data_IF_152576219439
#
_entry.id   IF_152576219439
#
_cell.length_a   1.000
_cell.length_b   1.000
_cell.length_c   1.000
_cell.angle_alpha   90.00
_cell.angle_beta   90.00
_cell.angle_gamma   90.00
#
_symmetry.space_group_name_H-M   'P 1'
#
loop_
_entity.id
_entity.type
_entity.pdbx_description
1 polymer ?
#
# COMPACT_ATOMS: atom_id res chain seq x y z
N UNK A 1 13.38 38.06 33.52
CA UNK A 1 12.53 39.28 32.98
C UNK A 1 11.14 38.92 31.97
N UNK A 2 11.14 37.55 31.97
CA UNK A 2 9.36 36.96 31.28
C UNK A 2 8.58 37.43 32.30
N UNK A 3 8.47 37.28 33.37
CA UNK A 3 7.44 37.55 34.22
C UNK A 3 6.40 38.90 34.07
N UNK A 4 6.86 40.20 33.79
CA UNK A 4 6.12 41.15 33.87
C UNK A 4 5.92 41.75 32.76
N UNK A 5 6.28 40.83 31.39
CA UNK A 5 5.34 40.91 30.17
C UNK A 5 4.05 40.33 30.33
N UNK A 6 4.09 38.77 30.42
CA UNK A 6 3.18 38.08 30.67
C UNK A 6 1.61 38.35 31.33
N UNK A 7 2.17 39.30 32.73
CA UNK A 7 1.35 40.27 33.74
C UNK A 7 0.12 41.34 32.46
N UNK A 8 1.38 42.21 31.80
CA UNK A 8 0.88 43.28 31.02
C UNK A 8 -0.01 42.67 29.87
N UNK A 9 0.28 41.59 28.81
CA UNK A 9 -0.42 41.31 28.33
C UNK A 9 -1.92 40.31 28.72
N UNK A 10 -1.64 39.83 29.67
CA UNK A 10 -3.06 39.28 30.05
C UNK A 10 -3.89 40.09 30.76
N UNK A 11 -3.43 41.35 30.91
CA UNK A 11 -4.63 42.79 31.37
C UNK A 11 -5.33 43.26 30.23
N UNK A 12 -4.32 43.40 29.02
CA UNK A 12 -5.22 43.84 27.93
C UNK A 12 -6.55 42.96 27.38
N UNK A 13 -6.05 41.46 27.39
CA UNK A 13 -7.33 40.42 27.02
C UNK A 13 -8.24 40.75 27.88
N UNK A 14 -8.68 41.06 29.01
CA UNK A 14 -9.57 41.49 30.19
C UNK A 14 -10.10 42.67 29.31
N UNK A 15 -9.53 43.41 28.40
CA UNK A 15 -10.44 44.84 28.09
C UNK A 15 -11.45 44.16 26.27
N UNK A 16 -11.14 43.21 26.19
CA UNK A 16 -11.51 42.68 24.42
C UNK A 16 -13.12 42.46 25.34
N UNK A 17 -13.72 42.16 23.74
CA UNK A 17 -15.15 41.85 23.97
C UNK A 17 -15.07 40.44 23.68
N UNK A 18 -16.26 39.80 24.32
CA UNK A 18 -16.18 38.22 24.49
C UNK A 18 -15.77 37.20 23.44
N UNK A 19 -16.18 37.93 22.12
CA UNK A 19 -15.97 37.21 20.78
C UNK A 19 -14.44 37.22 20.63
N UNK A 20 -13.73 38.51 20.59
CA UNK A 20 -12.18 38.49 20.42
C UNK A 20 -11.29 37.18 21.70
N UNK A 21 -11.65 37.26 22.29
CA UNK A 21 -10.92 36.34 23.36
C UNK A 21 -11.41 34.97 23.53
N UNK A 22 -12.40 34.35 23.10
CA UNK A 22 -12.25 33.06 22.67
C UNK A 22 -11.82 32.68 21.33
N UNK A 23 -11.44 34.00 20.34
CA UNK A 23 -10.99 34.07 19.24
C UNK A 23 -9.47 33.96 19.36
N UNK A 24 -9.14 34.71 20.45
CA UNK A 24 -7.42 35.01 21.19
C UNK A 24 -7.24 33.02 21.55
N UNK A 25 -7.92 32.68 22.35
CA UNK A 25 -7.71 31.30 23.11
C UNK A 25 -7.85 30.42 21.97
N UNK A 26 -8.74 30.05 20.66
CA UNK A 26 -8.62 29.53 20.30
C UNK A 26 -7.53 29.06 19.58
N UNK A 27 -7.06 30.50 18.38
CA UNK A 27 -5.54 31.01 18.11
C UNK A 27 -4.55 30.19 18.90
N UNK A 28 -4.36 30.26 20.17
CA UNK A 28 -3.55 30.51 21.18
C UNK A 28 -3.50 28.60 21.24
N UNK A 29 -4.52 28.19 21.47
CA UNK A 29 -4.47 26.48 21.27
C UNK A 29 -4.12 26.20 20.08
N UNK A 30 -4.36 26.59 19.21
CA UNK A 30 -4.03 25.93 17.37
C UNK A 30 -2.84 26.83 17.43
N UNK A 31 -1.70 27.20 17.74
CA UNK A 31 -0.59 27.49 17.96
C UNK A 31 0.20 26.80 18.62
N UNK A 32 -0.37 26.30 19.74
CA UNK A 32 0.26 25.22 20.47
C UNK A 32 -0.08 23.68 20.20
N UNK A 33 -1.43 23.26 19.56
CA UNK A 33 -1.36 21.80 18.73
C UNK A 33 -0.63 21.96 17.57
N UNK A 34 0.00 22.45 16.70
CA UNK A 34 0.44 22.62 15.84
C UNK A 34 2.29 21.55 15.94
N UNK A 35 2.82 22.60 16.64
CA UNK A 35 4.15 22.03 17.37
C UNK A 35 4.27 20.37 18.34
N UNK A 36 2.68 20.20 18.79
CA UNK A 36 2.49 19.02 19.75
C UNK A 36 2.73 17.93 18.56
N UNK A 37 1.80 18.37 17.26
CA UNK A 37 1.65 17.38 16.31
C UNK A 37 2.77 17.07 15.41
N UNK A 38 3.52 17.63 15.12
CA UNK A 38 5.09 17.78 14.95
C UNK A 38 5.54 16.96 15.47
N UNK A 39 5.48 17.11 16.73
CA UNK A 39 6.72 16.21 17.57
C UNK A 39 6.05 14.61 17.72
N UNK A 40 5.00 15.01 17.45
CA UNK A 40 4.16 13.45 17.63
C UNK A 40 4.68 12.49 16.71
N UNK A 41 4.75 13.37 15.13
CA UNK A 41 5.01 12.77 13.61
C UNK A 41 6.66 12.47 14.50
N UNK A 42 7.47 13.26 14.16
CA UNK A 42 8.59 12.97 14.33
C UNK A 42 9.11 11.95 15.06
N UNK A 43 8.31 11.47 16.56
CA UNK A 43 8.57 10.38 17.15
C UNK A 43 8.05 9.46 16.52
N UNK A 44 6.53 8.87 16.07
CA UNK A 44 6.41 7.86 14.88
C UNK A 44 7.42 7.77 13.82
N UNK A 45 8.21 8.57 13.47
CA UNK A 45 8.61 8.31 12.45
C UNK A 45 10.17 8.17 12.84
N UNK A 46 10.42 8.27 13.75
CA UNK A 46 12.33 7.25 13.94
C UNK A 46 11.44 6.46 15.39
N UNK A 47 10.05 5.77 15.57
CA UNK A 47 9.96 4.71 16.03
C UNK A 47 9.96 3.87 14.77
N UNK A 48 9.01 4.52 13.74
CA UNK A 48 8.78 3.44 12.16
C UNK A 48 10.14 2.87 11.96
N UNK A 49 11.06 4.48 11.75
CA UNK A 49 12.35 3.92 10.81
C UNK A 49 13.67 2.92 11.76
N UNK A 50 13.18 3.05 13.33
CA UNK A 50 13.82 1.85 14.40
C UNK A 50 13.10 0.38 14.09
N UNK A 51 11.77 0.31 13.97
CA UNK A 51 10.68 -0.92 13.35
C UNK A 51 11.72 -1.58 11.87
N UNK A 52 12.00 -0.50 11.21
CA UNK A 52 11.83 -1.01 9.69
C UNK A 52 13.08 -1.94 10.04
N UNK A 53 14.24 -1.92 10.85
CA UNK A 53 15.51 -2.00 10.96
C UNK A 53 15.12 -3.71 11.63
N UNK A 54 14.46 -3.34 12.93
CA UNK A 54 14.95 -4.09 14.08
C UNK A 54 13.52 -5.62 13.84
N UNK A 55 12.76 -5.08 13.51
CA UNK A 55 11.69 -6.21 13.16
C UNK A 55 10.92 -5.40 11.88
N UNK A 56 11.25 -6.04 10.62
CA UNK A 56 10.83 -5.65 9.35
C UNK A 56 9.49 -6.18 8.83
N UNK A 57 9.07 -7.26 9.65
CA UNK A 57 8.31 -7.99 9.16
C UNK A 57 6.49 -7.33 9.92
N UNK A 58 7.30 -6.80 11.19
CA UNK A 58 6.04 -6.26 12.19
C UNK A 58 6.28 -4.84 11.52
N UNK A 59 6.76 -4.08 10.67
CA UNK A 59 7.11 -2.46 10.31
C UNK A 59 6.24 -2.88 8.61
N UNK A 60 6.22 -4.23 8.09
CA UNK A 60 5.92 -3.83 6.85
C UNK A 60 4.01 -4.03 6.98
N UNK A 61 3.62 -4.95 8.52
CA UNK A 61 2.41 -5.44 8.70
C UNK A 61 1.57 -3.72 9.12
N UNK A 62 2.34 -2.78 9.89
CA UNK A 62 2.03 -1.80 10.13
C UNK A 62 1.59 -0.80 9.22
N UNK A 63 2.54 -0.82 8.23
CA UNK A 63 2.49 -0.04 6.92
C UNK A 63 0.98 -0.42 5.97
N UNK A 64 1.00 -1.56 6.24
CA UNK A 64 -0.20 -2.13 5.63
C UNK A 64 -1.63 -1.92 5.86
N UNK A 65 -1.12 -1.67 7.35
CA UNK A 65 -2.65 -1.40 8.31
C UNK A 65 -2.90 -0.33 8.88
N UNK A 66 -1.91 0.63 8.38
CA UNK A 66 -2.07 2.18 8.75
C UNK A 66 -1.94 3.10 7.78
N UNK A 67 -1.27 2.76 6.69
CA UNK A 67 -1.64 3.47 5.38
C UNK A 67 -1.72 2.88 4.54
N UNK A 68 -2.19 1.92 3.83
CA UNK A 68 -2.51 1.21 3.09
C UNK A 68 -1.86 0.10 2.46
N UNK A 69 -2.21 -0.44 1.25
CA UNK A 69 -1.16 -1.09 0.23
C UNK A 69 -0.59 -0.52 -0.48
N UNK A 70 -0.26 1.08 -0.59
CA UNK A 70 0.64 1.45 -1.78
C UNK A 70 1.32 1.97 -0.94
N UNK A 71 1.50 2.34 0.51
CA UNK A 71 2.66 2.55 1.64
C UNK A 71 3.25 1.26 1.74
N UNK A 72 2.40 0.11 2.00
CA UNK A 72 3.23 -1.25 2.32
C UNK A 72 4.42 -1.82 0.87
N UNK A 73 3.85 -1.61 -0.34
CA UNK A 73 4.37 -1.91 -1.63
C UNK A 73 5.60 -1.38 -1.68
N UNK A 74 5.69 0.37 -1.15
CA UNK A 74 6.50 1.43 -1.20
C UNK A 74 7.62 1.07 -0.28
N UNK A 75 7.13 0.66 0.90
CA UNK A 75 8.19 0.11 2.09
C UNK A 75 8.99 -1.59 2.03
N UNK A 76 8.14 -2.13 1.17
CA UNK A 76 8.90 -3.59 0.63
C UNK A 76 9.50 -3.28 -0.40
N UNK A 77 9.45 -2.38 -1.35
CA UNK A 77 10.44 -1.91 -2.41
C UNK A 77 11.55 -1.67 -1.69
N UNK A 78 12.08 -0.42 -1.01
CA UNK A 78 12.85 0.09 -0.12
C UNK A 78 13.56 -1.44 0.43
N UNK A 79 13.17 -2.02 1.29
CA UNK A 79 13.47 -3.16 2.14
C UNK A 79 13.92 -3.75 2.18
N UNK A 80 13.66 -4.42 0.67
CA UNK A 80 13.70 -5.81 -0.27
C UNK A 80 14.09 -5.44 -1.24
N UNK A 81 14.51 -4.23 -1.67
CA UNK A 81 15.45 -4.18 -2.99
C UNK A 81 14.38 -4.25 -4.30
N UNK A 82 13.26 -4.34 -4.17
CA UNK A 82 12.34 -4.60 -5.35
C UNK A 82 11.95 -3.13 -6.06
N UNK A 83 12.73 -2.05 -5.93
CA UNK A 83 13.35 -0.47 -6.40
C UNK A 83 14.12 -1.17 -7.77
N UNK A 84 14.55 -2.03 -7.97
CA UNK A 84 15.03 -3.08 -8.97
C UNK A 84 14.74 -4.10 -9.18
N UNK A 85 15.16 -5.10 -10.39
CA UNK A 85 14.98 -6.06 -11.09
C UNK A 85 15.43 -6.65 -10.09
N UNK A 86 14.51 -8.06 -9.78
CA UNK A 86 14.57 -9.22 -9.15
C UNK A 86 14.48 -10.42 -9.59
N UNK A 87 15.10 -11.67 -9.41
CA UNK A 87 14.28 -12.91 -9.63
C UNK A 87 13.62 -13.19 -8.36
N UNK A 88 13.49 -13.25 -7.66
CA UNK A 88 12.29 -13.26 -6.32
C UNK A 88 11.40 -12.72 -6.56
N UNK A 89 10.17 -13.41 -6.16
CA UNK A 89 8.91 -13.45 -6.21
C UNK A 89 8.63 -12.69 -4.77
N UNK A 90 7.94 -11.01 -4.99
CA UNK A 90 7.24 -10.78 -3.17
C UNK A 90 6.34 -11.99 -2.71
N UNK A 91 6.93 -12.44 -1.12
CA UNK A 91 6.04 -13.19 -0.84
C UNK A 91 4.52 -13.48 -1.04
N UNK A 92 4.25 -12.66 -0.88
CA UNK A 92 2.25 -12.14 -0.70
C UNK A 92 2.06 -12.18 -2.28
N UNK A 93 3.08 -12.70 -3.17
CA UNK A 93 2.33 -12.63 -4.71
C UNK A 93 2.29 -14.57 -4.84
N UNK A 94 3.41 -15.39 -4.29
CA UNK A 94 3.33 -16.51 -4.64
C UNK A 94 2.46 -17.36 -4.31
N UNK A 95 1.92 -17.80 -5.38
CA UNK A 95 0.85 -19.17 -5.56
C UNK A 95 -0.03 -18.73 -6.49
N UNK A 96 -1.08 -19.90 -6.56
CA UNK A 96 -1.67 -19.85 -7.60
C UNK A 96 -3.10 -18.79 -7.15
N UNK A 97 -3.27 -17.84 -8.64
CA UNK A 97 -4.31 -16.99 -9.22
C UNK A 97 -5.25 -17.41 -9.81
N UNK A 98 -6.22 -17.81 -9.87
CA UNK A 98 -7.76 -17.84 -11.11
C UNK A 98 -7.89 -16.35 -11.61
N UNK A 99 -7.68 -16.71 -13.08
CA UNK A 99 -7.82 -15.61 -13.92
C UNK A 99 -9.32 -16.07 -14.63
N UNK A 100 -10.25 -15.39 -13.60
CA UNK A 100 -11.17 -15.83 -14.67
C UNK A 100 -11.69 -15.00 -15.97
N UNK A 101 -12.01 -15.91 -17.33
CA UNK A 101 -12.25 -15.33 -18.59
C UNK A 101 -13.53 -13.85 -17.99
N UNK A 102 -13.38 -13.10 -18.91
CA UNK A 102 -14.40 -12.27 -18.38
C UNK A 102 -16.01 -12.59 -19.68
N UNK A 103 -16.60 -13.44 -18.90
CA UNK A 103 -17.79 -13.87 -19.03
C UNK A 103 -18.92 -12.91 -19.25
N UNK A 104 -19.80 -12.84 -20.11
CA UNK A 104 -20.78 -12.09 -19.63
C UNK A 104 -21.70 -12.24 -18.47
N UNK A 105 -21.36 -13.24 -17.86
CA UNK A 105 -22.67 -14.03 -17.05
C UNK A 105 -22.20 -13.61 -15.20
N UNK A 106 -21.10 -13.30 -15.29
CA UNK A 106 -20.05 -13.53 -14.01
C UNK A 106 -20.55 -11.58 -13.71
N UNK A 107 -20.57 -10.85 -14.39
CA UNK A 107 -20.62 -9.35 -14.12
C UNK A 107 -22.25 -9.29 -13.10
N UNK A 108 -23.47 -10.16 -13.78
CA UNK A 108 -24.62 -10.07 -13.18
C UNK A 108 -25.34 -10.54 -11.78
N UNK A 109 -24.49 -11.97 -11.74
CA UNK A 109 -24.35 -12.68 -10.55
C UNK A 109 -23.80 -12.55 -9.26
N UNK A 110 -22.41 -12.20 -9.14
CA UNK A 110 -21.17 -12.46 -7.83
C UNK A 110 -21.16 -13.60 -7.82
N UNK A 111 -20.79 -14.33 -9.39
CA UNK A 111 -20.83 -15.68 -9.09
C UNK A 111 -19.16 -16.03 -8.24
N UNK A 112 -19.15 -17.22 -7.54
CA UNK A 112 -17.97 -17.65 -6.80
C UNK A 112 -17.02 -18.13 -7.64
N UNK A 113 -15.51 -17.16 -7.86
CA UNK A 113 -14.80 -17.40 -8.37
C UNK A 113 -14.05 -17.95 -8.25
N UNK A 114 -13.79 -19.24 -6.75
CA UNK A 114 -13.36 -20.39 -6.34
C UNK A 114 -13.65 -21.67 -6.51
N UNK A 115 -14.38 -21.70 -7.46
CA UNK A 115 -14.59 -23.15 -8.24
C UNK A 115 -13.52 -23.33 -9.06
N UNK A 116 -12.86 -22.32 -10.48
CA UNK A 116 -12.26 -22.77 -11.22
C UNK A 116 -10.74 -22.50 -11.47
N UNK A 117 -10.03 -22.65 -10.01
CA UNK A 117 -8.52 -22.43 -10.14
C UNK A 117 -7.80 -23.22 -11.21
N UNK A 118 -8.47 -24.16 -11.86
CA UNK A 118 -7.82 -24.59 -13.42
C UNK A 118 -7.37 -23.66 -14.09
N UNK A 119 -7.74 -22.66 -14.07
CA UNK A 119 -7.56 -22.16 -15.28
C UNK A 119 -6.42 -20.59 -14.66
N UNK A 120 -5.82 -20.46 -14.80
CA UNK A 120 -4.88 -19.29 -14.24
C UNK A 120 -3.35 -18.79 -14.13
N UNK A 121 -2.86 -18.18 -12.82
CA UNK A 121 -1.99 -17.50 -13.10
C UNK A 121 -0.77 -18.10 -11.73
N UNK A 122 0.13 -18.54 -11.82
CA UNK A 122 1.02 -19.37 -11.27
C UNK A 122 2.20 -18.65 -10.93
N UNK A 123 2.48 -17.83 -9.81
CA UNK A 123 3.58 -17.33 -9.56
C UNK A 123 4.59 -17.84 -8.44
N UNK A 124 5.60 -18.57 -8.75
CA UNK A 124 6.43 -18.88 -8.17
C UNK A 124 7.88 -18.36 -7.76
N UNK A 125 8.78 -18.51 -6.96
CA UNK A 125 10.47 -17.87 -6.77
C UNK A 125 10.67 -17.93 -8.34
N UNK A 126 10.88 -16.79 -9.07
CA UNK A 126 11.75 -16.93 -10.14
C UNK A 126 10.87 -16.68 -11.44
N UNK A 127 9.39 -17.61 -11.41
CA UNK A 127 9.12 -18.30 -12.29
C UNK A 127 7.22 -17.51 -12.17
N UNK A 128 6.84 -17.06 -13.74
CA UNK A 128 5.47 -17.15 -14.23
C UNK A 128 5.03 -18.18 -14.62
N UNK A 129 3.93 -18.90 -14.25
CA UNK A 129 2.94 -19.66 -15.63
C UNK A 129 2.06 -18.99 -15.57
N UNK A 130 0.74 -19.09 -17.19
CA UNK A 130 -0.27 -19.21 -17.16
C UNK A 130 -0.82 -19.89 -17.98
N UNK A 131 -2.13 -20.23 -17.79
CA UNK A 131 -2.47 -21.05 -18.62
C UNK A 131 -3.81 -20.42 -19.86
N UNK A 132 -3.57 -20.73 -21.04
CA UNK A 132 -4.12 -20.31 -22.21
C UNK A 132 -3.25 -20.10 -23.29
N UNK A 133 -2.36 -19.81 -23.05
CA UNK A 133 -1.12 -19.57 -25.09
C UNK A 133 0.27 -19.82 -24.42
N UNK A 134 0.23 -21.74 -24.43
CA UNK A 134 1.47 -22.28 -24.26
C UNK A 134 1.96 -22.39 -22.86
N UNK A 135 1.52 -23.36 -22.50
CA UNK A 135 2.16 -23.85 -21.16
C UNK A 135 3.95 -23.90 -20.67
N UNK A 136 4.46 -22.30 -20.95
CA UNK A 136 5.68 -21.99 -20.64
C UNK A 136 5.65 -21.71 -19.82
N UNK A 137 6.62 -22.04 -18.74
CA UNK A 137 7.10 -21.69 -17.45
C UNK A 137 8.06 -20.66 -18.15
N UNK A 138 8.09 -19.13 -18.11
CA UNK A 138 8.92 -18.33 -18.48
C UNK A 138 9.27 -17.86 -16.69
N UNK A 139 11.16 -17.17 -17.24
CA UNK A 139 11.81 -17.24 -16.19
C UNK A 139 11.01 -15.47 -15.80
N UNK A 140 11.29 -15.01 -14.66
CA UNK A 140 10.42 -14.15 -14.47
C UNK A 140 11.23 -12.99 -13.07
N UNK A 141 11.29 -11.72 -13.64
CA UNK A 141 11.90 -10.85 -12.39
C UNK A 141 10.80 -9.58 -11.95
N UNK A 142 10.95 -9.37 -11.24
CA UNK A 142 9.92 -8.78 -10.09
C UNK A 142 10.71 -7.05 -9.89
N UNK A 143 9.56 -6.10 -10.33
CA UNK A 143 10.01 -4.97 -9.70
C UNK A 143 8.60 -4.03 -8.99
N UNK A 144 9.09 -2.99 -7.92
CA UNK A 144 7.65 -2.68 -7.51
C UNK A 144 7.85 -1.48 -7.95
N UNK A 145 6.50 -0.87 -8.77
CA UNK A 145 6.89 0.86 -9.30
C UNK A 145 5.65 1.20 -9.26
N UNK A 146 5.56 2.40 -8.56
CA UNK A 146 3.80 3.27 -8.56
C UNK A 146 2.71 2.54 -7.70
N UNK A 147 3.18 2.00 -6.97
CA UNK A 147 2.53 0.76 -6.19
C UNK A 147 1.90 -0.39 -7.01
N UNK A 148 2.27 -0.42 -7.89
CA UNK A 148 2.03 -1.60 -8.52
C UNK A 148 3.33 -2.82 -8.67
N UNK A 149 3.65 -4.35 -8.95
CA UNK A 149 4.48 -5.09 -9.17
C UNK A 149 4.55 -5.39 -10.44
N UNK A 150 5.54 -4.95 -11.54
CA UNK A 150 6.10 -5.12 -12.69
C UNK A 150 6.44 -6.84 -12.52
N UNK A 151 5.91 -7.13 -13.79
CA UNK A 151 6.90 -9.08 -13.55
C UNK A 151 7.52 -8.53 -14.85
N UNK A 152 8.66 -8.81 -15.40
CA UNK A 152 8.92 -9.11 -16.95
C UNK A 152 9.27 -10.19 -16.94
N UNK A 153 9.44 -11.01 -18.09
CA UNK A 153 9.11 -12.51 -18.49
C UNK A 153 10.38 -12.68 -19.45
N UNK A 154 10.84 -13.99 -19.37
CA UNK A 154 12.30 -14.04 -20.10
C UNK A 154 11.67 -13.70 -21.59
N UNK A 155 10.73 -14.13 -22.39
CA UNK A 155 10.61 -13.68 -23.82
C UNK A 155 10.26 -12.20 -23.62
N UNK A 156 10.47 -11.02 -22.57
CA UNK A 156 10.33 -9.74 -23.08
C UNK A 156 8.53 -9.04 -22.46
N UNK A 157 7.68 -9.72 -22.46
CA UNK A 157 6.63 -9.63 -21.82
C UNK A 157 7.02 -9.06 -20.89
N UNK A 158 5.72 -8.30 -20.30
CA UNK A 158 5.47 -7.20 -19.01
C UNK A 158 4.28 -7.31 -18.84
N UNK A 159 4.11 -8.01 -17.20
CA UNK A 159 2.53 -8.00 -16.52
C UNK A 159 2.85 -7.26 -15.64
N UNK A 160 1.80 -6.22 -15.32
CA UNK A 160 1.29 -5.46 -14.29
C UNK A 160 0.56 -5.79 -13.57
N UNK A 161 0.72 -5.99 -12.03
CA UNK A 161 0.18 -6.68 -10.79
C UNK A 161 -0.09 -5.63 -9.99
N UNK A 162 -1.36 -5.12 -10.09
CA UNK A 162 -2.41 -3.89 -8.99
C UNK A 162 -2.90 -4.70 -7.69
N UNK A 163 -2.09 -4.36 -6.26
CA UNK A 163 -3.24 -4.63 -5.42
C UNK A 163 -4.30 -3.63 -4.89
N UNK A 164 -5.09 -3.75 -4.94
CA UNK A 164 -6.17 -2.97 -4.84
C UNK A 164 -6.56 -2.66 -3.38
N UNK A 165 -6.74 -1.58 -2.83
CA UNK A 165 -6.95 -1.51 -1.49
C UNK A 165 -8.29 -2.34 -0.96
N UNK A 166 -8.13 -3.41 -0.19
CA UNK A 166 -9.48 -4.27 0.17
C UNK A 166 -9.69 -4.50 1.85
N UNK A 167 -10.56 -5.29 2.12
CA UNK A 167 -11.11 -5.58 3.38
C UNK A 167 -9.99 -6.89 3.75
N UNK A 168 -10.01 -6.99 5.26
CA UNK A 168 -9.07 -8.26 5.48
C UNK A 168 -9.89 -9.40 5.06
N UNK A 169 -9.00 -10.24 4.36
CA UNK A 169 -9.32 -11.73 3.79
C UNK A 169 -9.40 -11.89 2.81
N UNK A 170 -9.95 -10.60 1.52
CA UNK A 170 -10.02 -10.86 0.62
C UNK A 170 -8.79 -10.86 -0.08
N UNK A 171 -8.20 -11.51 -0.79
CA UNK A 171 -6.70 -11.87 -1.32
C UNK A 171 -7.05 -12.00 -3.27
N UNK A 172 -7.72 -10.30 -3.61
CA UNK A 172 -7.60 -10.33 -5.10
C UNK A 172 -6.44 -9.76 -5.21
N UNK A 173 -6.17 -9.59 -6.50
CA UNK A 173 -5.13 -8.55 -7.39
C UNK A 173 -5.53 -8.34 -9.11
N UNK A 174 -5.11 -7.45 -9.27
CA UNK A 174 -5.51 -6.65 -10.93
C UNK A 174 -4.32 -7.19 -11.45
N UNK A 175 -4.66 -7.91 -12.47
CA UNK A 175 -3.09 -8.38 -13.61
C UNK A 175 -3.62 -7.71 -15.11
N UNK A 176 -2.56 -6.80 -15.47
CA UNK A 176 -2.29 -6.48 -17.00
C UNK A 176 -1.87 -7.67 -17.39
N UNK A 177 -2.47 -8.25 -18.05
CA UNK A 177 -1.78 -9.60 -18.74
C UNK A 177 -1.03 -8.81 -19.74
N UNK A 178 0.08 -9.24 -20.81
CA UNK A 178 0.58 -8.44 -22.15
C UNK A 178 -0.01 -8.66 -23.36
N UNK A 179 0.08 -7.28 -23.91
CA UNK A 179 -1.00 -6.88 -24.89
C UNK A 179 -2.44 -7.02 -24.87
N UNK A 180 -2.66 -7.27 -23.45
CA UNK A 180 -4.08 -6.37 -23.03
C UNK A 180 -3.96 -5.02 -22.91
N UNK A 181 -4.94 -4.43 -22.80
CA UNK A 181 -5.62 -3.22 -22.54
C UNK A 181 -6.02 -2.55 -21.39
N UNK A 182 -6.88 -3.73 -20.55
CA UNK A 182 -7.41 -3.91 -19.72
C UNK A 182 -7.02 -4.57 -18.77
N UNK A 183 -6.90 -4.29 -17.11
CA UNK A 183 -6.61 -5.01 -15.84
C UNK A 183 -7.84 -5.88 -15.85
N UNK A 184 -7.18 -7.77 -15.70
CA UNK A 184 -8.31 -8.28 -15.42
C UNK A 184 -8.19 -8.70 -13.65
N UNK A 185 -9.09 -8.80 -13.08
CA UNK A 185 -9.41 -9.41 -11.73
C UNK A 185 -8.95 -11.04 -11.48
N UNK A 186 -7.97 -11.20 -10.50
CA UNK A 186 -7.66 -12.41 -10.11
C UNK A 186 -7.60 -12.51 -8.54
N UNK A 187 -7.93 -13.94 -8.10
CA UNK A 187 -8.42 -14.21 -7.36
C UNK A 187 -7.34 -15.54 -6.92
N UNK A 188 -6.69 -15.58 -4.96
CA UNK A 188 -5.82 -16.71 -4.73
C UNK A 188 -6.57 -18.06 -4.76
N UNK A 189 -6.21 -18.81 -4.96
CA UNK A 189 -6.93 -20.17 -4.67
C UNK A 189 -5.82 -20.47 -3.29
N UNK A 190 -6.67 -21.46 -2.77
CA UNK A 190 -6.41 -21.70 -1.30
C UNK A 190 -5.92 -23.45 -1.17
#
# INVERSE_FOLDING_TARGET
>A
MTAKLLHRALAGLRRLPAPLRLAAAALALLLLYLPVADLMELHEEARLARLSQAAPARFLALERSRHGMAAYLDALARLRHFDRWRETAPDFLIGAWALPEPSAEDEETGGDPGSHCLSGLVIEDGRVRWFGRRHDRAGAHYRIEHGAVLVRLADGGLLRISVPAQPAGDQRIEVLLPGRTAPQPAWRCL
#
